data_IF_914905008336
#
_entry.id   IF_914905008336
#
_cell.length_a   1.000
_cell.length_b   1.000
_cell.length_c   1.000
_cell.angle_alpha   90.00
_cell.angle_beta   90.00
_cell.angle_gamma   90.00
#
_symmetry.space_group_name_H-M   'P 1'
#
loop_
_entity.id
_entity.type
_entity.pdbx_description
1 polymer ?
#
# COMPACT_ATOMS: atom_id res chain seq x y z
N UNK A 1 37.24 6.58 13.02
CA UNK A 1 36.07 6.55 13.20
C UNK A 1 35.69 5.54 12.09
N UNK A 2 35.33 4.25 12.38
CA UNK A 2 35.06 3.29 11.38
C UNK A 2 33.67 3.48 10.91
N UNK A 3 33.39 3.76 9.34
CA UNK A 3 31.77 3.66 9.47
C UNK A 3 31.65 1.89 8.93
N UNK A 4 30.47 1.64 9.82
CA UNK A 4 30.02 0.42 9.61
C UNK A 4 28.37 0.12 8.80
N UNK A 5 28.92 -0.20 7.37
CA UNK A 5 27.61 -0.41 6.69
C UNK A 5 26.27 -1.09 7.03
N UNK A 6 25.27 -0.73 7.57
CA UNK A 6 24.13 -1.50 7.57
C UNK A 6 23.68 -2.17 5.98
N UNK A 7 23.31 -3.23 6.35
CA UNK A 7 22.37 -4.01 5.44
C UNK A 7 21.33 -3.58 4.47
N UNK A 8 21.15 -3.29 3.36
CA UNK A 8 19.63 -2.84 2.33
C UNK A 8 18.94 -3.96 2.78
N UNK A 9 17.95 -3.98 3.20
CA UNK A 9 16.77 -5.39 2.98
C UNK A 9 16.20 -5.11 1.37
N UNK A 10 16.25 -6.19 0.75
CA UNK A 10 15.96 -6.03 -0.41
C UNK A 10 14.40 -6.12 -0.40
N UNK A 11 14.05 -4.48 -1.32
CA UNK A 11 12.57 -4.73 -1.49
C UNK A 11 12.23 -5.35 -2.49
N UNK A 12 11.45 -6.38 -2.53
CA UNK A 12 10.88 -7.83 -3.99
C UNK A 12 9.94 -6.89 -4.40
N UNK A 13 10.35 -6.79 -5.67
CA UNK A 13 9.53 -5.50 -6.45
C UNK A 13 8.32 -6.66 -7.19
N UNK A 14 6.80 -6.61 -6.65
CA UNK A 14 5.68 -7.24 -7.25
C UNK A 14 5.79 -7.09 -8.44
N UNK A 15 5.86 -8.07 -9.51
CA UNK A 15 5.33 -7.77 -11.16
C UNK A 15 3.77 -8.30 -10.99
N UNK A 16 3.70 -6.78 -11.43
CA UNK A 16 2.99 -6.35 -12.06
C UNK A 16 2.72 -6.56 -13.21
N UNK A 17 1.16 -7.35 -14.06
CA UNK A 17 1.80 -7.84 -15.00
C UNK A 17 2.20 -7.20 -16.70
N UNK A 18 2.76 -7.87 -17.43
CA UNK A 18 2.96 -7.20 -18.84
C UNK A 18 2.21 -7.65 -19.39
N UNK A 19 0.88 -8.53 -19.42
CA UNK A 19 -0.40 -8.38 -19.97
C UNK A 19 -1.26 -6.92 -19.50
N UNK A 20 -1.63 -6.82 -18.17
CA UNK A 20 -1.65 -4.91 -18.46
C UNK A 20 -1.52 -3.79 -19.41
N UNK A 21 -0.08 -4.34 -19.24
CA UNK A 21 0.64 -3.06 -20.49
C UNK A 21 0.07 -3.12 -21.73
N UNK A 22 0.57 -4.42 -22.67
CA UNK A 22 0.14 -5.00 -23.62
C UNK A 22 -1.41 -4.56 -24.22
N UNK A 23 -2.27 -4.75 -23.07
CA UNK A 23 -3.82 -4.18 -23.39
C UNK A 23 -4.06 -3.11 -23.85
N UNK A 24 -3.02 -2.12 -22.50
CA UNK A 24 -3.52 -0.99 -22.56
C UNK A 24 -2.74 -0.45 -24.46
N UNK A 25 -1.81 -0.81 -24.61
CA UNK A 25 -1.21 -0.72 -25.95
C UNK A 25 -1.98 -0.86 -27.49
N UNK A 26 -3.01 -1.86 -26.96
CA UNK A 26 -3.97 -2.26 -28.33
C UNK A 26 -5.11 -1.30 -27.78
N UNK A 27 -5.24 -0.71 -27.05
CA UNK A 27 -6.25 0.49 -27.32
C UNK A 27 -6.34 1.69 -27.60
N UNK A 28 -4.92 2.02 -28.18
CA UNK A 28 -4.51 3.21 -28.62
C UNK A 28 -4.12 2.83 -30.16
N UNK A 29 -4.31 3.63 -31.07
CA UNK A 29 -3.88 3.41 -32.68
C UNK A 29 -2.42 4.58 -32.47
N UNK A 30 -1.75 3.50 -33.46
CA UNK A 30 -0.49 3.80 -33.40
C UNK A 30 -0.19 5.19 -34.81
N UNK A 31 0.59 6.03 -33.27
CA UNK A 31 0.57 7.18 -34.55
C UNK A 31 1.72 7.73 -34.91
N UNK A 32 2.55 6.10 -35.25
CA UNK A 32 3.71 6.78 -36.19
C UNK A 32 3.68 6.67 -37.44
N UNK A 33 2.16 6.04 -37.98
CA UNK A 33 1.75 6.02 -39.40
C UNK A 33 1.38 7.43 -40.21
N UNK A 34 1.69 8.72 -39.35
CA UNK A 34 0.91 10.13 -39.67
C UNK A 34 2.11 10.50 -40.99
N UNK A 35 3.08 9.83 -41.85
CA UNK A 35 3.90 9.84 -42.64
C UNK A 35 3.82 11.59 -43.46
N UNK A 36 4.74 12.54 -42.82
CA UNK A 36 4.86 13.88 -44.04
C UNK A 36 5.43 13.62 -44.75
N UNK A 37 4.86 13.72 -45.90
CA UNK A 37 5.19 13.55 -47.48
C UNK A 37 3.76 14.47 -47.93
N UNK A 38 3.95 15.55 -48.97
CA UNK A 38 3.22 15.94 -49.28
C UNK A 38 2.28 15.96 -50.74
N UNK A 39 1.45 16.32 -50.67
CA UNK A 39 0.82 16.59 -51.91
C UNK A 39 0.15 15.98 -53.37
N UNK A 40 -0.64 15.22 -53.20
CA UNK A 40 -1.95 15.97 -54.40
C UNK A 40 -3.70 15.34 -54.13
N UNK A 41 -4.23 15.73 -54.78
CA UNK A 41 -6.34 15.03 -54.97
C UNK A 41 -6.74 14.30 -53.89
N UNK A 42 -7.44 15.78 -53.32
CA UNK A 42 -9.22 15.43 -52.64
C UNK A 42 -9.53 14.27 -53.55
N UNK A 43 -10.28 14.01 -52.41
CA UNK A 43 -12.14 13.45 -52.32
C UNK A 43 -12.28 13.62 -51.33
N UNK A 44 -13.82 13.61 -51.10
CA UNK A 44 -15.00 14.50 -49.81
C UNK A 44 -15.50 13.75 -48.99
N UNK A 45 -15.26 13.91 -46.99
CA UNK A 45 -15.98 13.67 -46.43
C UNK A 45 -15.15 14.67 -45.14
N UNK A 46 -15.94 15.30 -44.23
CA UNK A 46 -17.09 15.45 -43.55
C UNK A 46 -17.18 14.33 -42.59
N UNK A 47 -17.31 14.75 -41.15
CA UNK A 47 -17.76 15.74 -40.16
C UNK A 47 -17.39 14.91 -38.67
N UNK A 48 -17.11 15.84 -37.57
CA UNK A 48 -16.57 17.45 -37.19
C UNK A 48 -15.72 17.47 -35.97
N UNK A 49 -15.00 18.20 -35.91
CA UNK A 49 -14.87 18.75 -34.20
C UNK A 49 -14.53 19.83 -34.09
N UNK A 50 -15.54 20.80 -34.47
CA UNK A 50 -15.13 22.42 -34.54
C UNK A 50 -15.37 22.88 -32.50
N UNK A 51 -14.60 23.40 -32.33
CA UNK A 51 -14.12 23.57 -30.88
C UNK A 51 -14.94 24.83 -30.57
N UNK A 52 -15.55 25.15 -29.62
CA UNK A 52 -16.23 26.05 -29.81
C UNK A 52 -15.62 27.68 -29.33
N UNK A 53 -15.17 28.47 -30.36
CA UNK A 53 -14.57 29.78 -29.91
C UNK A 53 -15.55 30.55 -29.64
N UNK A 54 -15.43 30.94 -28.28
CA UNK A 54 -16.10 32.35 -27.61
C UNK A 54 -15.56 33.68 -28.28
N UNK A 55 -16.10 33.97 -29.35
CA UNK A 55 -15.85 35.77 -30.12
C UNK A 55 -16.39 36.06 -28.88
N UNK A 56 -15.51 36.93 -28.43
CA UNK A 56 -16.00 38.19 -28.26
C UNK A 56 -15.96 39.40 -28.37
N UNK A 57 -17.13 40.22 -29.11
CA UNK A 57 -17.94 40.65 -29.93
C UNK A 57 -17.55 42.02 -29.73
N UNK A 58 -16.00 42.27 -29.50
CA UNK A 58 -15.78 43.96 -30.11
C UNK A 58 -15.50 44.49 -31.41
N UNK A 59 -16.78 45.09 -32.04
CA UNK A 59 -16.94 44.72 -33.73
C UNK A 59 -18.10 45.67 -33.97
N UNK A 60 -18.31 47.02 -33.93
CA UNK A 60 -19.69 47.73 -34.38
C UNK A 60 -19.76 47.64 -35.82
N UNK A 61 -20.93 46.92 -36.12
CA UNK A 61 -21.30 46.88 -37.44
C UNK A 61 -22.84 47.25 -37.59
N UNK A 62 -23.38 48.37 -37.71
CA UNK A 62 -24.89 49.07 -37.89
C UNK A 62 -25.41 47.62 -38.96
N UNK A 63 -25.72 46.66 -39.27
CA UNK A 63 -25.97 46.06 -40.21
C UNK A 63 -27.93 46.08 -39.11
N UNK A 64 -29.38 46.06 -39.66
CA UNK A 64 -30.21 45.76 -39.06
C UNK A 64 -30.79 44.91 -39.85
N UNK A 65 -30.23 43.24 -38.90
CA UNK A 65 -30.41 42.41 -39.11
C UNK A 65 -32.14 41.94 -38.28
N UNK A 66 -33.31 41.61 -39.27
CA UNK A 66 -34.59 41.58 -38.55
C UNK A 66 -34.43 41.05 -37.48
N UNK A 67 -35.06 41.42 -35.89
CA UNK A 67 -35.49 41.42 -34.73
C UNK A 67 -36.38 40.45 -34.90
N UNK A 68 -36.11 39.21 -34.74
CA UNK A 68 -36.63 37.95 -34.68
C UNK A 68 -37.20 37.84 -33.11
N UNK A 69 -38.10 37.70 -32.89
CA UNK A 69 -38.95 38.25 -31.24
C UNK A 69 -37.67 37.52 -30.18
N UNK A 70 -36.93 38.24 -29.22
CA UNK A 70 -35.47 38.18 -28.66
C UNK A 70 -36.13 37.07 -27.25
N UNK A 71 -37.53 36.93 -27.49
CA UNK A 71 -37.98 36.03 -26.28
C UNK A 71 -37.60 34.52 -26.88
N UNK A 72 -36.90 33.89 -25.78
CA UNK A 72 -36.67 32.69 -26.29
C UNK A 72 -38.25 31.60 -25.92
N UNK A 73 -38.01 30.97 -27.16
CA UNK A 73 -39.37 29.60 -27.02
C UNK A 73 -39.40 29.04 -25.83
N UNK A 74 -41.00 28.64 -25.49
CA UNK A 74 -41.54 28.60 -24.73
C UNK A 74 -40.60 26.62 -24.26
N UNK A 75 -39.97 25.89 -25.78
CA UNK A 75 -39.33 24.49 -25.50
C UNK A 75 -37.64 24.96 -24.83
N UNK A 76 -37.25 25.64 -25.02
CA UNK A 76 -35.87 26.56 -24.68
C UNK A 76 -35.57 26.82 -22.96
N UNK A 77 -37.15 27.43 -22.70
CA UNK A 77 -37.67 27.88 -21.73
C UNK A 77 -37.49 26.31 -20.45
N UNK A 78 -38.59 25.59 -20.94
CA UNK A 78 -38.70 24.04 -20.26
C UNK A 78 -37.10 23.19 -20.54
N UNK A 79 -36.58 23.53 -21.04
CA UNK A 79 -35.29 22.77 -21.16
C UNK A 79 -34.19 23.14 -20.37
N UNK A 80 -33.78 24.63 -20.21
CA UNK A 80 -33.49 25.11 -19.24
C UNK A 80 -33.77 24.78 -17.79
N UNK A 81 -34.84 24.89 -17.60
CA UNK A 81 -35.57 24.77 -15.88
C UNK A 81 -35.00 23.46 -16.14
N UNK A 82 -35.75 22.03 -16.62
CA UNK A 82 -35.54 20.67 -16.60
C UNK A 82 -33.85 20.59 -16.25
N UNK A 83 -32.86 20.94 -16.74
CA UNK A 83 -31.16 21.42 -17.14
C UNK A 83 -30.91 21.87 -15.31
N UNK A 84 -31.51 23.05 -15.10
CA UNK A 84 -30.67 23.70 -14.19
C UNK A 84 -31.51 22.81 -13.00
N UNK A 85 -32.66 22.39 -12.65
CA UNK A 85 -32.72 20.88 -11.69
C UNK A 85 -31.91 20.20 -11.74
N UNK A 86 -31.93 19.28 -12.90
CA UNK A 86 -30.62 18.14 -12.89
C UNK A 86 -29.65 18.57 -12.63
N UNK A 87 -28.72 19.57 -12.69
CA UNK A 87 -27.91 20.01 -12.27
C UNK A 87 -27.75 20.30 -10.71
N UNK A 88 -28.79 20.79 -10.03
CA UNK A 88 -29.36 21.27 -8.48
C UNK A 88 -29.26 19.94 -8.29
N UNK A 89 -29.56 18.79 -8.60
CA UNK A 89 -29.66 17.86 -8.01
C UNK A 89 -28.88 16.94 -8.27
N UNK A 90 -27.55 17.03 -9.05
CA UNK A 90 -26.21 16.49 -8.98
C UNK A 90 -24.98 17.19 -8.34
N UNK A 91 -25.39 18.81 -8.27
CA UNK A 91 -24.53 19.38 -7.04
C UNK A 91 -24.90 19.02 -5.83
N UNK A 92 -26.06 18.69 -5.69
CA UNK A 92 -26.21 18.55 -4.00
C UNK A 92 -25.86 16.91 -3.81
N UNK A 93 -25.89 15.85 -4.51
CA UNK A 93 -25.62 14.70 -4.29
C UNK A 93 -24.17 14.85 -3.95
N UNK A 94 -23.51 15.54 -5.37
CA UNK A 94 -21.66 15.92 -5.30
C UNK A 94 -21.30 16.30 -3.84
N UNK A 95 -22.16 17.33 -3.18
CA UNK A 95 -22.05 17.86 -2.16
C UNK A 95 -22.14 16.69 -0.73
N UNK A 96 -22.87 16.11 -1.08
CA UNK A 96 -23.40 15.30 0.36
C UNK A 96 -22.30 13.77 0.30
N UNK A 97 -21.31 13.40 -1.10
CA UNK A 97 -20.64 12.28 -1.39
C UNK A 97 -19.47 13.10 -0.40
N UNK A 98 -19.09 14.28 -0.91
CA UNK A 98 -17.85 14.72 -0.35
C UNK A 98 -17.98 15.06 1.01
N UNK A 99 -19.21 15.24 2.04
CA UNK A 99 -19.36 15.50 3.06
C UNK A 99 -19.25 14.15 4.15
N UNK A 100 -19.57 12.90 3.24
CA UNK A 100 -19.84 11.57 3.74
C UNK A 100 -18.21 11.38 3.78
N UNK A 101 -17.23 11.19 2.49
CA UNK A 101 -15.90 11.37 2.36
C UNK A 101 -15.38 11.68 3.18
N UNK A 102 -15.57 12.95 3.65
CA UNK A 102 -14.65 13.79 4.76
C UNK A 102 -14.80 13.01 6.09
N UNK A 103 -16.52 12.98 7.06
CA UNK A 103 -17.02 12.22 7.82
C UNK A 103 -15.80 10.84 8.02
N UNK A 104 -16.07 10.03 7.03
CA UNK A 104 -15.51 8.89 6.56
C UNK A 104 -13.97 9.03 6.60
N UNK A 105 -13.40 9.83 6.11
CA UNK A 105 -11.72 10.17 6.28
C UNK A 105 -11.21 9.94 8.11
N UNK A 106 -12.29 11.36 8.33
CA UNK A 106 -12.02 11.34 9.83
C UNK A 106 -12.12 10.04 10.89
N UNK A 107 -13.17 9.12 10.50
CA UNK A 107 -13.79 8.24 11.48
C UNK A 107 -12.09 7.40 11.20
N UNK A 108 -11.81 7.22 9.87
CA UNK A 108 -10.71 6.35 9.61
C UNK A 108 -9.36 6.77 10.39
N UNK A 109 -9.02 8.15 10.68
CA UNK A 109 -7.80 8.55 11.03
C UNK A 109 -8.70 8.29 12.55
N UNK A 110 -9.37 8.38 13.44
CA UNK A 110 -9.66 8.43 14.60
C UNK A 110 -9.68 5.97 14.79
N UNK A 111 -10.12 5.44 14.22
CA UNK A 111 -9.82 4.28 14.28
C UNK A 111 -8.53 4.03 14.44
N UNK A 112 -7.39 4.00 12.96
CA UNK A 112 -6.06 4.12 13.17
C UNK A 112 -5.58 4.73 14.56
N UNK A 113 -5.79 5.60 15.18
CA UNK A 113 -5.26 5.83 16.57
C UNK A 113 -5.62 5.09 17.86
N UNK A 114 -6.50 4.48 17.55
CA UNK A 114 -7.00 3.64 19.00
C UNK A 114 -6.79 2.08 18.43
N UNK A 115 -6.64 1.48 17.39
CA UNK A 115 -6.33 0.16 16.52
C UNK A 115 -4.67 0.62 17.04
N UNK A 116 -3.88 1.42 16.68
CA UNK A 116 -2.35 1.54 16.91
C UNK A 116 -2.56 1.91 18.61
N UNK A 117 -2.56 2.56 19.41
CA UNK A 117 -2.72 2.36 20.31
C UNK A 117 -3.22 1.08 21.17
N UNK A 118 -4.41 0.29 20.86
CA UNK A 118 -4.60 -0.70 21.41
C UNK A 118 -3.41 -2.01 21.16
N UNK A 119 -2.74 -2.03 19.95
CA UNK A 119 -1.73 -2.73 19.12
C UNK A 119 -0.84 -2.54 20.14
N UNK A 120 -0.34 -1.14 20.54
CA UNK A 120 0.75 -0.66 21.24
C UNK A 120 0.73 -1.13 22.28
N UNK A 121 -0.24 -1.03 23.35
CA UNK A 121 -0.56 -1.39 24.47
C UNK A 121 -0.53 -3.53 24.79
N UNK A 122 -0.93 -3.91 23.55
CA UNK A 122 -1.07 -5.61 23.80
C UNK A 122 0.45 -5.75 23.41
N UNK A 123 1.32 -5.59 22.63
CA UNK A 123 2.63 -5.48 22.28
C UNK A 123 3.19 -5.70 23.53
N UNK A 124 3.32 -4.43 24.18
CA UNK A 124 3.96 -3.72 25.47
C UNK A 124 3.81 -5.12 26.63
N UNK A 125 1.97 -5.37 26.68
CA UNK A 125 1.76 -6.51 28.04
C UNK A 125 2.44 -7.40 27.49
N UNK A 126 2.52 -7.94 26.42
CA UNK A 126 2.68 -9.26 25.68
C UNK A 126 4.64 -9.41 26.21
N UNK A 127 5.26 -8.32 25.55
CA UNK A 127 6.83 -8.31 25.83
C UNK A 127 6.93 -8.26 27.69
N UNK A 128 6.09 -7.84 28.35
CA UNK A 128 6.20 -7.72 29.80
C UNK A 128 5.52 -9.63 30.38
N UNK A 129 4.80 -10.35 30.12
CA UNK A 129 4.33 -11.27 30.66
C UNK A 129 5.19 -12.34 29.83
N UNK A 130 6.02 -12.18 28.70
CA UNK A 130 7.33 -12.54 28.32
C UNK A 130 8.37 -12.77 29.41
N UNK A 131 8.75 -11.42 29.44
CA UNK A 131 9.82 -10.95 30.55
C UNK A 131 9.83 -12.15 31.55
N UNK A 132 8.62 -11.67 32.10
CA UNK A 132 8.38 -12.23 33.39
C UNK A 132 8.11 -13.83 33.73
N UNK A 133 7.59 -14.57 32.33
CA UNK A 133 7.69 -15.74 31.86
C UNK A 133 8.91 -16.27 32.20
N UNK A 134 10.30 -15.42 31.38
CA UNK A 134 11.74 -16.00 30.89
C UNK A 134 12.26 -15.66 32.33
N UNK A 135 11.66 -14.40 32.96
CA UNK A 135 12.88 -14.02 34.74
C UNK A 135 12.26 -15.82 35.63
N UNK A 136 11.49 -16.33 35.77
CA UNK A 136 10.17 -17.17 35.94
C UNK A 136 11.21 -18.54 36.04
N UNK A 137 11.13 -18.72 34.27
CA UNK A 137 11.92 -19.98 34.13
C UNK A 137 13.39 -19.86 34.05
N UNK A 138 14.10 -18.91 33.94
CA UNK A 138 15.17 -18.68 34.67
C UNK A 138 15.88 -18.87 35.63
N UNK A 139 14.63 -18.22 36.99
CA UNK A 139 14.94 -18.28 38.15
C UNK A 139 14.47 -20.27 38.47
N UNK A 140 13.46 -20.66 38.23
CA UNK A 140 13.60 -21.94 38.11
C UNK A 140 14.43 -22.66 37.97
N UNK A 141 15.30 -22.69 36.75
CA UNK A 141 15.82 -23.30 36.10
C UNK A 141 17.73 -23.63 37.11
N UNK A 142 17.90 -22.74 37.55
CA UNK A 142 18.90 -21.72 38.45
C UNK A 142 18.49 -23.09 39.98
N UNK A 143 17.12 -22.64 40.79
CA UNK A 143 16.62 -23.20 41.46
C UNK A 143 16.61 -24.94 41.75
N UNK A 144 16.23 -25.07 40.67
CA UNK A 144 16.57 -26.96 40.33
C UNK A 144 17.82 -27.74 41.13
N UNK A 145 17.61 -28.45 41.69
CA UNK A 145 18.49 -29.40 42.52
C UNK A 145 19.42 -29.90 41.46
N UNK A 146 20.07 -29.50 40.60
CA UNK A 146 20.56 -30.44 39.14
C UNK A 146 22.17 -30.26 39.44
N UNK A 147 23.22 -30.46 38.67
CA UNK A 147 24.31 -30.29 39.10
C UNK A 147 24.74 -29.85 37.58
N UNK A 148 25.79 -28.67 37.60
CA UNK A 148 25.97 -27.73 36.65
C UNK A 148 25.98 -28.23 35.24
N UNK A 149 26.24 -29.37 35.04
CA UNK A 149 26.68 -30.28 34.05
C UNK A 149 25.16 -30.74 33.39
N UNK A 150 24.14 -30.78 34.08
CA UNK A 150 22.87 -31.40 33.54
C UNK A 150 22.17 -29.89 32.87
N UNK A 151 22.14 -28.72 33.67
CA UNK A 151 22.12 -27.68 33.43
C UNK A 151 22.66 -27.47 31.93
N UNK A 152 23.62 -27.50 31.93
CA UNK A 152 24.34 -27.03 30.81
C UNK A 152 24.34 -28.11 29.31
N UNK A 153 23.65 -29.36 29.95
CA UNK A 153 23.04 -30.40 28.71
C UNK A 153 21.78 -29.77 28.28
N UNK A 154 20.92 -29.03 29.26
CA UNK A 154 19.48 -28.86 28.78
C UNK A 154 19.54 -27.20 27.98
N UNK A 155 20.72 -26.67 28.32
CA UNK A 155 20.87 -25.56 27.34
C UNK A 155 21.48 -25.57 25.86
N UNK A 156 21.82 -26.79 25.99
CA UNK A 156 22.28 -26.90 24.57
C UNK A 156 21.12 -27.56 23.40
N UNK A 157 21.07 -27.07 22.16
CA UNK A 157 20.22 -27.87 21.79
C UNK A 157 20.77 -29.56 21.49
N UNK A 158 20.46 -30.08 21.46
CA UNK A 158 20.91 -32.04 21.75
C UNK A 158 20.63 -32.49 20.01
N UNK A 159 19.92 -32.02 19.26
CA UNK A 159 19.54 -31.94 17.81
C UNK A 159 20.22 -32.03 16.98
N UNK A 160 20.50 -30.39 16.83
CA UNK A 160 21.25 -29.50 15.86
C UNK A 160 22.81 -29.46 15.92
N UNK A 161 23.22 -30.09 17.02
CA UNK A 161 24.13 -29.81 17.80
C UNK A 161 25.76 -30.99 17.33
N UNK A 162 25.58 -31.54 16.36
CA UNK A 162 26.24 -32.51 15.59
C UNK A 162 27.51 -32.11 15.19
N UNK A 163 27.11 -31.08 14.07
CA UNK A 163 27.82 -30.65 13.26
C UNK A 163 27.78 -28.24 12.82
N UNK A 164 28.29 -27.94 13.54
CA UNK A 164 28.19 -26.55 13.97
C UNK A 164 29.56 -26.26 13.26
N UNK A 165 29.70 -25.23 12.22
CA UNK A 165 30.76 -24.73 11.56
C UNK A 165 31.67 -26.07 11.23
N UNK A 166 31.41 -26.99 10.65
CA UNK A 166 32.18 -27.93 10.07
C UNK A 166 32.61 -28.56 10.96
N UNK A 167 32.75 -28.55 12.27
CA UNK A 167 33.48 -29.45 13.47
C UNK A 167 32.67 -30.39 13.90
N UNK A 168 32.86 -31.70 13.97
CA UNK A 168 31.52 -32.61 14.63
C UNK A 168 32.02 -32.84 15.87
N UNK A 169 30.91 -32.61 16.80
CA UNK A 169 30.44 -32.38 18.42
C UNK A 169 30.16 -34.03 18.66
N UNK A 170 30.15 -34.68 18.13
CA UNK A 170 29.08 -36.80 18.85
C UNK A 170 29.84 -36.71 20.05
N UNK A 171 31.49 -36.68 19.97
CA UNK A 171 32.13 -37.00 21.45
C UNK A 171 31.88 -35.74 22.14
N UNK A 172 31.34 -34.60 22.11
CA UNK A 172 31.17 -33.70 23.29
C UNK A 172 29.84 -34.16 23.82
N UNK A 173 28.82 -34.67 22.89
CA UNK A 173 27.40 -35.14 23.49
C UNK A 173 27.77 -36.10 24.15
N UNK A 174 28.53 -37.28 24.02
CA UNK A 174 29.33 -38.67 24.74
C UNK A 174 29.31 -38.16 26.20
N UNK A 175 29.88 -37.04 25.81
CA UNK A 175 31.10 -36.71 26.98
C UNK A 175 30.13 -36.23 28.01
N UNK A 176 29.39 -34.86 27.71
CA UNK A 176 28.00 -34.25 28.40
C UNK A 176 27.08 -35.49 29.35
N UNK A 177 26.40 -36.75 28.32
CA UNK A 177 25.85 -37.71 28.67
C UNK A 177 26.31 -38.32 29.82
N UNK A 178 28.23 -38.75 29.92
CA UNK A 178 28.61 -39.24 30.99
C UNK A 178 29.00 -38.34 32.11
N UNK A 179 28.72 -37.26 32.00
CA UNK A 179 29.28 -35.96 33.35
C UNK A 179 27.80 -36.05 33.65
N UNK A 180 26.49 -35.93 32.72
CA UNK A 180 25.22 -36.06 33.33
C UNK A 180 24.51 -36.60 34.57
N UNK A 181 24.20 -36.39 35.76
CA UNK A 181 23.73 -36.86 37.06
C UNK A 181 25.55 -37.69 38.02
N UNK A 182 26.69 -37.21 37.84
CA UNK A 182 27.73 -37.62 38.02
C UNK A 182 28.26 -36.82 39.58
N UNK A 183 27.83 -37.18 40.45
CA UNK A 183 28.38 -36.28 41.60
C UNK A 183 29.66 -36.26 41.93
N UNK A 184 30.92 -37.13 41.44
CA UNK A 184 31.85 -36.93 41.56
C UNK A 184 32.82 -35.74 40.47
N UNK A 185 32.14 -35.19 39.94
CA UNK A 185 32.86 -34.06 39.08
C UNK A 185 32.51 -32.84 39.33
N UNK A 186 33.90 -31.91 39.12
CA UNK A 186 33.87 -30.84 39.00
C UNK A 186 32.74 -29.55 39.01
N UNK A 187 32.42 -28.68 39.92
CA UNK A 187 30.65 -28.38 39.29
C UNK A 187 29.43 -28.96 40.16
N UNK A 188 29.73 -30.23 40.61
CA UNK A 188 28.64 -31.44 41.44
C UNK A 188 28.05 -30.91 42.59
#
# INVERSE_FOLDING_TARGET
MSEESLPVEQIQEGTVENDTVEDFEKQFPDVDNVGVAANSQSELAEDDFAAPQSAVAEGSVDEEAPKYNTQPSEAINQWRERHDLEISDRDRKDEQEKVELQEDAIKHIDNFYDEYNRKKQQNLDSVKEEAEKYLKERNEFFEQDNTVWDRVFQLINVDDANVISGRDRSKFKEILQKLKGNTSVPGA
#
